data_IF_631264666260
#
_entry.id   IF_631264666260
#
_cell.length_a   1.000
_cell.length_b   1.000
_cell.length_c   1.000
_cell.angle_alpha   90.00
_cell.angle_beta   90.00
_cell.angle_gamma   90.00
#
_symmetry.space_group_name_H-M   'P 1'
#
loop_
_entity.id
_entity.type
_entity.pdbx_description
1 polymer ?
#
# COMPACT_ATOMS: atom_id res chain seq x y z
N UNK A 1 -29.46 -19.33 14.85
CA UNK A 1 -28.10 -18.79 15.67
C UNK A 1 -27.81 -19.81 16.80
N UNK A 2 -26.73 -20.44 17.11
CA UNK A 2 -26.03 -20.90 18.03
C UNK A 2 -26.27 -20.46 19.00
N UNK A 3 -26.55 -20.51 20.62
CA UNK A 3 -26.86 -19.61 21.72
C UNK A 3 -25.62 -19.12 22.38
N UNK A 4 -24.71 -19.52 21.86
CA UNK A 4 -22.82 -19.43 22.28
C UNK A 4 -22.28 -18.27 21.91
N UNK A 5 -22.94 -17.98 20.21
CA UNK A 5 -22.99 -16.65 19.48
C UNK A 5 -23.25 -15.48 20.47
N UNK A 6 -23.92 -15.78 20.58
CA UNK A 6 -25.22 -14.65 21.38
C UNK A 6 -24.80 -14.22 23.07
N UNK A 7 -23.36 -15.49 23.66
CA UNK A 7 -23.14 -14.66 24.94
C UNK A 7 -21.47 -14.52 24.63
N UNK A 8 -20.95 -14.55 23.67
CA UNK A 8 -19.89 -13.58 22.89
C UNK A 8 -19.96 -12.12 22.91
N UNK A 9 -19.25 -11.42 23.87
CA UNK A 9 -19.77 -9.65 23.72
C UNK A 9 -18.52 -8.95 22.61
N UNK A 10 -18.63 -10.09 21.25
CA UNK A 10 -17.63 -10.02 20.22
C UNK A 10 -18.60 -9.44 19.21
N UNK A 11 -19.11 -8.10 19.16
CA UNK A 11 -19.73 -7.18 18.55
C UNK A 11 -18.96 -7.15 17.80
N UNK A 12 -19.14 -7.64 16.14
CA UNK A 12 -18.43 -7.71 14.50
C UNK A 12 -19.33 -6.51 13.75
N UNK A 13 -20.35 -5.91 14.01
CA UNK A 13 -21.38 -5.35 13.57
C UNK A 13 -20.71 -3.40 13.34
N UNK A 14 -19.40 -3.40 13.61
CA UNK A 14 -18.64 -1.94 13.11
C UNK A 14 -17.26 -1.95 12.40
N UNK A 15 -17.25 -3.07 12.32
CA UNK A 15 -15.70 -4.00 11.63
C UNK A 15 -16.05 -3.27 10.16
N UNK A 16 -15.46 -2.62 9.69
CA UNK A 16 -15.31 -2.00 8.09
C UNK A 16 -14.86 -2.92 7.60
N UNK A 17 -16.39 -3.47 6.25
CA UNK A 17 -15.68 -4.10 4.95
C UNK A 17 -14.93 -3.84 3.76
N UNK A 18 -13.39 -4.75 4.62
CA UNK A 18 -12.65 -4.22 3.74
C UNK A 18 -12.54 -4.46 2.15
N UNK A 19 -13.42 -5.24 1.91
CA UNK A 19 -13.86 -5.68 0.08
C UNK A 19 -14.76 -4.75 -0.49
N UNK A 20 -15.82 -4.50 0.21
CA UNK A 20 -16.98 -3.24 -0.28
C UNK A 20 -15.37 -2.33 -0.30
N UNK A 21 -14.75 -1.55 0.75
CA UNK A 21 -14.25 -0.22 0.63
C UNK A 21 -13.29 -0.31 -0.28
N UNK A 22 -12.09 -1.35 -0.68
CA UNK A 22 -11.57 -2.06 -1.99
C UNK A 22 -12.20 -1.83 -2.96
N UNK A 23 -13.40 -1.97 -3.49
CA UNK A 23 -14.44 -1.63 -4.54
C UNK A 23 -14.55 -0.57 -4.48
N UNK A 24 -15.46 0.13 -3.37
CA UNK A 24 -15.59 1.69 -3.88
C UNK A 24 -14.57 2.59 -4.21
N UNK A 25 -13.32 2.57 -3.66
CA UNK A 25 -12.29 2.78 -3.90
C UNK A 25 -12.01 3.12 -5.07
N UNK A 26 -11.84 1.83 -5.94
CA UNK A 26 -11.57 1.34 -7.06
C UNK A 26 -12.17 2.65 -7.87
N UNK A 27 -13.48 2.01 -7.73
CA UNK A 27 -14.64 2.69 -8.75
C UNK A 27 -14.64 4.61 -8.37
N UNK A 28 -14.33 5.20 -7.06
CA UNK A 28 -13.86 6.25 -7.06
C UNK A 28 -12.87 6.68 -8.11
N UNK A 29 -11.81 6.06 -8.02
CA UNK A 29 -10.85 6.53 -8.52
C UNK A 29 -10.34 6.47 -9.97
N UNK A 30 -11.33 5.34 -10.70
CA UNK A 30 -11.86 5.48 -11.94
C UNK A 30 -12.49 6.66 -12.48
N UNK A 31 -13.19 7.84 -11.74
CA UNK A 31 -13.63 9.05 -12.25
C UNK A 31 -12.86 10.20 -12.32
N UNK A 32 -11.10 9.92 -12.01
CA UNK A 32 -10.43 10.89 -12.41
C UNK A 32 -10.24 10.50 -13.81
N UNK A 33 -10.28 11.42 -14.47
CA UNK A 33 -9.99 12.20 -16.14
C UNK A 33 -8.18 12.04 -16.35
N UNK A 34 -7.96 12.73 -15.41
CA UNK A 34 -6.32 13.40 -15.39
C UNK A 34 -5.64 12.46 -14.57
N UNK A 35 -5.90 11.70 -14.16
CA UNK A 35 -4.77 10.52 -13.40
C UNK A 35 -4.55 9.06 -14.49
N UNK A 36 -3.56 9.01 -14.46
CA UNK A 36 -3.43 7.75 -15.15
C UNK A 36 -3.59 6.70 -14.35
N UNK A 37 -3.83 5.20 -15.17
CA UNK A 37 -3.92 3.72 -14.69
C UNK A 37 -3.16 3.57 -13.66
N UNK A 38 -1.54 3.36 -13.65
CA UNK A 38 -0.55 3.62 -12.94
C UNK A 38 -0.59 4.22 -11.48
N UNK A 39 -1.37 5.55 -11.32
CA UNK A 39 -1.19 6.15 -10.75
C UNK A 39 -2.58 5.91 -9.95
N UNK A 40 -3.69 5.26 -10.29
CA UNK A 40 -4.73 5.32 -9.69
C UNK A 40 -4.40 3.72 -9.11
N UNK A 41 -4.16 3.01 -9.36
CA UNK A 41 -3.44 1.79 -8.98
C UNK A 41 -2.50 1.88 -7.74
N UNK A 42 -1.65 2.82 -8.04
CA UNK A 42 -1.03 3.32 -6.79
C UNK A 42 -1.40 3.85 -5.37
N UNK A 43 -2.66 4.84 -6.10
CA UNK A 43 -3.50 5.02 -4.97
C UNK A 43 -4.52 4.28 -4.29
N UNK A 44 -4.81 2.90 -5.25
CA UNK A 44 -6.10 2.28 -4.74
C UNK A 44 -4.97 1.02 -3.53
N UNK A 45 -3.81 0.92 -4.21
CA UNK A 45 -3.06 -0.06 -3.54
C UNK A 45 -2.39 0.37 -2.04
N UNK A 46 -2.43 1.85 -1.83
CA UNK A 46 -1.66 2.64 -0.69
C UNK A 46 -3.33 2.63 0.40
N UNK A 47 -4.14 3.33 -0.02
CA UNK A 47 -5.46 3.44 0.17
C UNK A 47 -6.26 2.13 1.23
N UNK A 48 -6.14 0.89 0.60
CA UNK A 48 -6.41 -0.43 0.91
C UNK A 48 -5.28 -0.92 1.91
N UNK A 49 -3.94 -0.43 1.84
CA UNK A 49 -2.66 -0.88 2.68
C UNK A 49 -3.27 0.28 4.02
N UNK A 50 -3.32 1.19 4.16
CA UNK A 50 -3.29 1.99 5.22
C UNK A 50 -4.54 2.01 6.09
N UNK A 51 -5.91 1.49 5.43
CA UNK A 51 -7.10 1.14 5.96
C UNK A 51 -6.76 0.03 6.78
N UNK A 52 -6.41 -1.86 6.19
CA UNK A 52 -5.91 -2.42 6.61
C UNK A 52 -4.82 -2.66 7.57
N UNK A 53 -4.22 -1.76 7.74
CA UNK A 53 -2.93 -1.73 8.43
C UNK A 53 -3.21 -0.86 9.79
N UNK A 54 -4.56 0.27 10.07
CA UNK A 54 -4.66 1.41 10.44
C UNK A 54 -3.49 1.88 10.83
N UNK A 55 -2.98 2.82 9.77
CA UNK A 55 -1.92 3.90 9.49
C UNK A 55 -2.71 4.78 9.99
N UNK A 56 -3.35 5.26 11.56
CA UNK A 56 -4.01 6.50 11.95
C UNK A 56 -3.13 7.97 12.14
N UNK A 57 -1.68 7.31 12.32
CA UNK A 57 -1.08 8.84 12.80
C UNK A 57 0.21 9.08 11.63
N UNK A 58 0.30 10.19 11.48
CA UNK A 58 1.82 10.65 10.36
C UNK A 58 3.29 10.16 11.28
N UNK A 59 3.11 9.89 12.54
CA UNK A 59 4.30 8.89 13.15
C UNK A 59 4.54 7.37 12.54
N UNK A 60 3.38 6.91 11.89
CA UNK A 60 3.20 5.41 11.31
C UNK A 60 3.74 5.66 9.59
N UNK A 61 3.83 6.98 8.80
CA UNK A 61 4.31 7.08 7.79
C UNK A 61 5.59 6.36 7.26
N UNK A 62 6.81 6.75 7.96
CA UNK A 62 7.78 6.03 7.54
C UNK A 62 7.61 4.44 7.41
N UNK A 63 7.30 3.88 8.73
CA UNK A 63 6.73 2.71 9.07
C UNK A 63 5.94 2.25 7.68
N UNK A 64 5.03 2.17 7.53
CA UNK A 64 3.81 2.24 6.50
C UNK A 64 4.98 1.75 5.21
N UNK A 65 5.58 2.84 4.94
CA UNK A 65 6.66 2.79 3.34
C UNK A 65 7.45 2.04 3.29
N UNK A 66 7.82 1.67 4.66
CA UNK A 66 8.62 0.32 4.26
C UNK A 66 8.02 -0.79 4.42
N UNK A 67 6.88 -0.98 5.27
CA UNK A 67 5.72 -2.57 5.14
C UNK A 67 5.23 -2.44 3.79
N UNK A 68 5.16 -1.47 3.32
CA UNK A 68 4.46 -1.32 1.82
C UNK A 68 5.46 -1.75 0.74
N UNK A 69 6.83 -1.24 1.04
CA UNK A 69 7.48 -1.60 0.24
C UNK A 69 8.03 -2.68 -0.14
N UNK A 70 8.07 -4.02 1.25
CA UNK A 70 8.32 -5.11 1.09
C UNK A 70 7.02 -6.06 1.03
N UNK A 71 6.02 -5.59 0.99
CA UNK A 71 4.57 -6.50 0.45
C UNK A 71 4.51 -6.43 -1.01
N UNK A 72 4.15 -4.97 -1.00
CA UNK A 72 3.75 -5.08 -2.85
C UNK A 72 5.47 -4.96 -3.81
N UNK A 73 6.66 -5.18 -3.37
CA UNK A 73 8.26 -5.06 -3.76
C UNK A 73 8.07 -5.97 -5.53
N UNK A 74 7.77 -6.90 -5.27
CA UNK A 74 7.83 -7.76 -6.02
C UNK A 74 7.21 -7.09 -7.47
N UNK A 75 5.68 -7.00 -7.21
CA UNK A 75 4.57 -6.61 -8.16
C UNK A 75 5.47 -5.28 -8.36
N UNK A 76 5.99 -4.33 -8.16
CA UNK A 76 6.32 -3.20 -8.21
C UNK A 76 7.48 -3.19 -8.91
N UNK A 77 8.39 -3.96 -8.95
CA UNK A 77 9.62 -4.09 -9.78
C UNK A 77 9.29 -4.96 -11.02
N UNK A 78 8.14 -5.69 -11.11
CA UNK A 78 7.96 -6.30 -12.56
C UNK A 78 7.09 -5.21 -13.79
N UNK A 79 6.91 -4.11 -13.06
CA UNK A 79 5.95 -3.21 -13.45
C UNK A 79 6.40 -1.83 -13.69
N UNK A 80 7.64 -1.54 -14.36
CA UNK A 80 8.91 0.11 -13.96
C UNK A 80 7.73 1.22 -14.08
N UNK A 81 6.25 1.32 -14.60
CA UNK A 81 5.73 2.72 -14.53
C UNK A 81 5.11 2.72 -13.15
N UNK A 82 4.15 1.90 -12.59
CA UNK A 82 3.97 1.83 -11.13
C UNK A 82 5.13 1.48 -9.93
N UNK A 83 5.99 1.14 -10.26
CA UNK A 83 7.54 1.49 -9.80
C UNK A 83 7.75 3.20 -9.45
N UNK A 84 7.74 3.93 -10.69
CA UNK A 84 7.75 5.15 -10.73
C UNK A 84 6.83 5.91 -10.12
N UNK A 85 5.45 5.57 -9.95
CA UNK A 85 4.38 6.00 -9.24
C UNK A 85 4.22 5.86 -7.62
N UNK A 86 4.92 5.00 -7.84
CA UNK A 86 5.45 4.40 -5.84
C UNK A 86 6.49 5.72 -5.36
N UNK A 87 7.17 6.01 -6.24
CA UNK A 87 8.70 6.62 -5.79
C UNK A 87 8.14 8.11 -6.19
N UNK A 88 7.06 8.64 -6.72
CA UNK A 88 6.24 9.97 -6.68
C UNK A 88 5.67 10.31 -5.54
N UNK A 89 4.90 9.05 -5.22
CA UNK A 89 3.90 9.22 -3.59
C UNK A 89 5.04 9.30 -2.38
N UNK A 90 6.35 8.79 -2.66
CA UNK A 90 7.32 8.90 -1.48
C UNK A 90 7.66 10.33 -1.59
N UNK A 91 8.11 10.79 -2.65
CA UNK A 91 8.38 12.39 -3.39
C UNK A 91 7.47 13.22 -2.59
N UNK A 92 5.86 12.84 -2.90
CA UNK A 92 4.71 13.75 -2.36
C UNK A 92 4.47 14.11 -1.11
N UNK A 93 4.73 12.25 0.26
CA UNK A 93 5.07 12.33 1.64
C UNK A 93 6.45 12.66 2.04
N UNK A 94 7.44 13.29 1.36
CA UNK A 94 8.25 13.51 1.84
C UNK A 94 8.04 15.64 1.81
N UNK A 95 7.30 15.66 0.30
CA UNK A 95 6.81 17.15 0.69
C UNK A 95 6.14 17.54 1.66
N UNK A 96 5.11 16.74 2.39
CA UNK A 96 4.13 16.64 3.10
C UNK A 96 5.19 17.14 4.61
N UNK A 97 6.27 16.42 4.55
CA UNK A 97 6.84 16.20 6.24
C UNK A 97 6.76 15.08 6.95
N UNK A 98 5.71 13.77 5.77
CA UNK A 98 5.63 12.65 6.25
C UNK A 98 6.51 11.45 6.53
N UNK A 99 7.61 11.62 5.70
CA UNK A 99 8.43 10.59 4.83
C UNK A 99 10.25 11.88 5.16
N UNK A 100 11.17 11.33 5.83
CA UNK A 100 12.26 11.16 6.16
C UNK A 100 13.68 10.78 4.87
N UNK A 101 14.54 11.20 4.71
CA UNK A 101 15.44 10.55 3.40
C UNK A 101 16.09 9.75 3.48
N UNK A 102 16.04 9.16 5.02
CA UNK A 102 16.58 7.61 5.42
C UNK A 102 15.71 6.65 5.44
N UNK A 103 14.26 7.06 5.40
CA UNK A 103 13.34 6.26 5.31
C UNK A 103 13.05 5.57 3.69
N UNK A 104 13.32 6.88 2.82
CA UNK A 104 13.34 6.89 1.11
C UNK A 104 14.18 6.24 0.88
N UNK A 105 15.41 6.34 1.64
CA UNK A 105 17.03 5.12 1.15
C UNK A 105 16.30 3.67 1.42
N UNK A 106 16.01 3.06 2.70
CA UNK A 106 15.54 2.25 2.74
C UNK A 106 14.73 1.73 1.89
N UNK A 107 13.34 2.48 1.82
CA UNK A 107 12.72 1.78 0.95
C UNK A 107 13.27 1.46 -0.69
N UNK A 108 14.30 2.39 -1.01
CA UNK A 108 15.20 1.97 -2.41
C UNK A 108 16.12 1.07 -2.41
N UNK A 109 16.44 1.00 -0.87
CA UNK A 109 17.35 -0.76 -0.86
C UNK A 109 16.70 -1.94 -0.59
N UNK A 110 15.47 -1.87 -0.41
CA UNK A 110 14.19 -2.89 -0.13
C UNK A 110 14.36 -3.05 -1.62
N UNK A 111 13.39 -2.00 -2.72
CA UNK A 111 13.36 -2.36 -3.82
C UNK A 111 14.11 -2.68 -5.12
N UNK A 112 15.74 -2.14 -4.69
CA UNK A 112 16.51 -2.85 -4.97
C UNK A 112 17.00 -4.17 -4.91
N UNK A 113 17.01 -4.95 -3.89
CA UNK A 113 16.92 -6.05 -3.59
C UNK A 113 16.02 -7.33 -4.13
N UNK A 114 14.98 -6.57 -4.52
CA UNK A 114 13.71 -7.55 -5.44
C UNK A 114 14.47 -7.55 -6.92
N UNK A 115 14.93 -6.02 -7.38
CA UNK A 115 15.26 -6.36 -8.28
C UNK A 115 16.47 -7.14 -9.07
N UNK A 116 17.37 -7.20 -7.68
CA UNK A 116 18.57 -8.32 -8.25
C UNK A 116 18.03 -9.48 -8.50
N UNK A 117 17.26 -9.89 -7.21
CA UNK A 117 16.41 -11.25 -7.20
C UNK A 117 15.81 -11.43 -8.08
N UNK A 118 14.71 -10.52 -8.97
CA UNK A 118 14.38 -10.65 -10.62
C UNK A 118 15.26 -10.90 -11.93
N UNK A 119 16.34 -10.49 -11.39
CA UNK A 119 17.37 -10.49 -12.89
C UNK A 119 18.23 -11.57 -12.39
N UNK A 120 18.33 -12.51 -11.60
CA UNK A 120 19.20 -13.37 -11.38
C UNK A 120 18.70 -14.88 -12.06
N UNK A 121 18.72 -15.63 -13.21
CA UNK A 121 17.72 -16.59 -13.91
C UNK A 121 18.17 -18.39 -12.83
N UNK A 122 18.85 -17.87 -12.20
CA UNK A 122 19.36 -19.36 -11.73
C UNK A 122 18.63 -20.09 -10.69
N UNK A 123 17.58 -19.82 -10.40
CA UNK A 123 16.21 -20.28 -9.42
C UNK A 123 14.81 -20.79 -9.96
N UNK A 124 14.87 -21.44 -11.24
CA UNK A 124 13.70 -21.99 -11.49
C UNK A 124 13.83 -23.27 -12.44
#
# INVERSE_FOLDING_TARGET
MALEQVFSDRDSEDEVDDDIADFEDKRMLEDFVDVTDHEKLIMHMWNSFVRKQRVLADGHIPWACEAFSRLHGKHLVQNPPLLWSWRFLMIKLWNHSLLDARTMNVCGTILQGYQNESSDPKKM
#
